data_IF_503426091229
#
_entry.id   IF_503426091229
#
_cell.length_a   1.000
_cell.length_b   1.000
_cell.length_c   1.000
_cell.angle_alpha   90.00
_cell.angle_beta   90.00
_cell.angle_gamma   90.00
#
_symmetry.space_group_name_H-M   'P 1'
#
loop_
_entity.id
_entity.type
_entity.pdbx_description
1 polymer ?
#
# COMPACT_ATOMS: atom_id res chain seq x y z
N UNK A 1 18.75 65.21 -7.79
CA UNK A 1 18.92 64.37 -9.12
C UNK A 1 20.06 64.23 -9.72
N UNK A 2 20.29 63.35 -10.96
CA UNK A 2 21.46 62.78 -11.68
C UNK A 2 22.44 62.17 -10.67
N UNK A 3 22.90 61.27 -11.28
CA UNK A 3 23.88 60.03 -12.58
C UNK A 3 24.02 58.57 -12.02
N UNK A 4 24.09 57.58 -12.28
CA UNK A 4 24.03 57.32 -14.04
C UNK A 4 25.97 56.83 -14.59
N UNK A 5 26.28 56.02 -14.62
CA UNK A 5 25.62 54.54 -15.01
C UNK A 5 26.34 53.35 -14.28
N UNK A 6 27.13 52.41 -14.72
CA UNK A 6 28.00 51.87 -15.86
C UNK A 6 28.29 50.73 -15.85
N UNK A 7 28.75 49.95 -17.32
CA UNK A 7 29.02 48.68 -17.51
C UNK A 7 30.10 47.88 -17.38
N UNK A 8 30.45 46.59 -17.39
CA UNK A 8 30.48 46.10 -18.55
C UNK A 8 30.58 44.14 -17.99
N UNK A 9 30.45 43.51 -19.30
CA UNK A 9 30.21 42.05 -19.26
C UNK A 9 31.82 40.85 -19.42
N UNK A 10 31.40 40.05 -20.35
CA UNK A 10 30.70 39.01 -21.24
C UNK A 10 31.51 37.42 -20.78
N UNK A 11 30.25 36.72 -21.50
CA UNK A 11 30.65 35.25 -22.06
C UNK A 11 31.46 34.06 -21.54
N UNK A 12 30.89 32.89 -21.40
CA UNK A 12 31.69 32.00 -20.93
C UNK A 12 31.06 29.89 -20.87
N UNK A 13 30.33 29.83 -22.05
CA UNK A 13 29.40 28.58 -22.00
C UNK A 13 30.54 27.48 -22.74
N UNK A 14 30.70 26.51 -22.30
CA UNK A 14 30.29 25.40 -23.04
C UNK A 14 29.85 23.99 -22.44
N UNK A 15 29.37 22.84 -23.53
CA UNK A 15 29.62 21.34 -23.09
C UNK A 15 28.87 20.63 -22.01
N UNK A 16 28.07 19.74 -22.58
CA UNK A 16 27.30 18.52 -21.85
C UNK A 16 28.62 17.66 -21.21
N UNK A 17 28.39 17.09 -19.52
CA UNK A 17 28.12 15.26 -20.17
C UNK A 17 27.37 14.86 -18.87
N UNK A 18 26.90 13.37 -18.71
CA UNK A 18 27.04 12.11 -17.68
C UNK A 18 26.97 11.14 -18.37
N UNK A 19 26.93 9.54 -17.07
CA UNK A 19 27.28 9.93 -15.90
C UNK A 19 27.76 9.45 -15.05
N UNK A 20 27.59 8.20 -14.14
CA UNK A 20 28.27 7.39 -13.18
C UNK A 20 29.38 7.88 -12.25
N UNK A 21 29.53 7.53 -10.99
CA UNK A 21 29.80 6.18 -10.36
C UNK A 21 29.59 6.82 -9.09
N UNK A 22 28.46 5.58 -7.98
CA UNK A 22 28.54 5.87 -7.14
C UNK A 22 28.82 4.27 -6.22
N UNK A 23 29.82 3.31 -6.34
CA UNK A 23 30.08 2.79 -5.48
C UNK A 23 30.45 2.36 -4.38
N UNK A 24 29.20 2.24 -3.24
CA UNK A 24 29.46 2.02 -2.17
C UNK A 24 29.34 1.16 -1.83
N UNK A 25 31.14 0.76 -1.83
CA UNK A 25 31.34 -1.28 -1.17
C UNK A 25 32.10 -0.90 -0.14
N UNK A 26 31.37 -1.89 0.59
CA UNK A 26 30.98 -1.82 2.44
C UNK A 26 30.86 -3.04 2.48
N UNK A 27 31.62 -3.91 2.84
CA UNK A 27 32.15 -5.39 3.30
C UNK A 27 31.13 -5.74 4.77
N UNK A 28 30.60 -6.77 4.47
CA UNK A 28 30.87 -8.01 5.37
C UNK A 28 30.87 -7.61 7.30
N UNK A 29 29.94 -7.81 7.85
CA UNK A 29 30.02 -8.25 9.13
C UNK A 29 28.50 -9.25 9.27
N UNK A 30 28.81 -10.66 9.66
CA UNK A 30 27.97 -11.54 9.68
C UNK A 30 27.28 -11.20 11.28
N UNK A 31 26.40 -11.17 11.92
CA UNK A 31 26.10 -11.30 13.49
C UNK A 31 24.84 -12.18 13.65
N UNK A 32 25.25 -13.14 13.71
CA UNK A 32 24.40 -14.56 14.19
C UNK A 32 23.71 -13.94 15.46
N UNK A 33 22.24 -13.23 15.63
CA UNK A 33 21.21 -13.12 16.71
C UNK A 33 19.81 -14.06 16.89
N UNK A 34 20.36 -15.03 17.39
CA UNK A 34 18.56 -15.85 17.06
C UNK A 34 17.34 -14.96 17.99
N UNK A 35 17.05 -14.10 17.16
CA UNK A 35 15.60 -13.48 17.51
C UNK A 35 14.67 -14.51 16.71
N UNK A 36 13.39 -14.71 16.93
CA UNK A 36 12.34 -14.82 16.16
C UNK A 36 11.98 -14.02 16.37
N UNK A 37 12.08 -12.85 15.18
CA UNK A 37 11.60 -11.89 15.04
C UNK A 37 10.81 -11.97 13.50
N UNK A 38 9.16 -12.07 14.47
CA UNK A 38 8.24 -12.24 13.14
C UNK A 38 8.23 -10.64 12.66
N UNK A 39 8.91 -9.98 11.95
CA UNK A 39 9.44 -9.31 10.79
C UNK A 39 7.68 -9.10 10.43
N UNK A 40 6.82 -8.36 10.76
CA UNK A 40 5.44 -7.31 10.39
C UNK A 40 5.90 -6.77 9.50
N UNK A 41 6.66 -6.66 8.05
CA UNK A 41 7.02 -5.65 7.24
C UNK A 41 5.49 -5.64 6.60
N UNK A 42 5.14 -4.31 6.79
CA UNK A 42 3.57 -3.94 6.80
C UNK A 42 4.09 -3.27 5.57
N UNK A 43 3.94 -4.18 4.19
CA UNK A 43 3.89 -3.66 2.80
C UNK A 43 2.89 -3.28 2.63
N UNK A 44 2.70 -1.82 1.97
CA UNK A 44 1.87 -1.29 1.76
C UNK A 44 0.53 -1.97 0.88
N UNK A 45 -0.10 -2.40 0.94
CA UNK A 45 -1.37 -3.37 0.32
C UNK A 45 -1.67 -2.63 -1.28
N UNK A 46 -0.98 -2.24 -2.21
CA UNK A 46 -0.55 -1.30 -3.37
C UNK A 46 -0.74 -2.35 -4.17
N UNK A 47 -0.95 -3.58 -4.47
CA UNK A 47 -0.75 -4.66 -5.60
C UNK A 47 -1.97 -4.97 -6.18
N UNK A 48 -2.97 -4.21 -5.88
CA UNK A 48 -4.32 -5.19 -6.59
C UNK A 48 -5.07 -3.96 -7.82
N UNK A 49 -3.84 -3.46 -8.57
CA UNK A 49 -4.35 -3.66 -9.87
C UNK A 49 -5.58 -4.24 -10.89
N UNK A 50 -5.91 -5.05 -10.07
CA UNK A 50 -7.50 -5.88 -10.52
C UNK A 50 -8.44 -5.13 -10.34
N UNK A 51 -9.43 -5.22 -11.37
CA UNK A 51 -10.52 -4.31 -11.43
C UNK A 51 -11.47 -5.15 -11.06
N UNK A 52 -11.46 -5.87 -9.67
CA UNK A 52 -12.36 -6.43 -8.59
C UNK A 52 -13.29 -5.86 -8.84
N UNK A 53 -15.01 -6.34 -8.21
CA UNK A 53 -15.49 -5.87 -7.13
C UNK A 53 -15.35 -5.32 -5.84
N UNK A 54 -15.84 -4.52 -5.56
CA UNK A 54 -15.42 -4.57 -3.84
C UNK A 54 -16.14 -6.11 -3.42
N UNK A 55 -17.24 -6.66 -3.55
CA UNK A 55 -17.75 -7.97 -2.59
C UNK A 55 -16.56 -8.81 -3.41
N UNK A 56 -15.67 -8.98 -4.68
CA UNK A 56 -14.64 -10.15 -4.60
C UNK A 56 -12.94 -9.56 -4.16
N UNK A 57 -13.02 -7.96 -3.59
CA UNK A 57 -12.32 -7.87 -3.16
C UNK A 57 -12.04 -7.83 -1.60
N UNK A 58 -13.17 -8.08 -1.16
CA UNK A 58 -13.70 -8.37 0.19
C UNK A 58 -13.18 -9.97 0.40
N UNK A 59 -14.44 -10.55 -0.63
CA UNK A 59 -13.72 -12.23 -0.24
C UNK A 59 -12.82 -12.81 -0.25
N UNK A 60 -11.95 -11.99 -1.09
CA UNK A 60 -10.29 -12.18 -1.35
C UNK A 60 -9.67 -11.72 -0.10
N UNK A 61 -9.89 -11.23 0.33
CA UNK A 61 -9.53 -10.13 1.59
C UNK A 61 -9.41 -11.23 2.87
N UNK A 62 -10.45 -11.68 2.82
CA UNK A 62 -11.55 -12.89 4.22
C UNK A 62 -10.33 -14.47 3.80
N UNK A 63 -10.27 -14.58 2.96
CA UNK A 63 -9.47 -15.80 2.79
C UNK A 63 -8.13 -15.77 3.26
N UNK A 64 -7.61 -14.98 4.10
CA UNK A 64 -6.30 -14.54 5.22
C UNK A 64 -6.49 -15.18 6.46
N UNK A 65 -7.82 -15.22 6.81
CA UNK A 65 -8.21 -15.99 8.11
C UNK A 65 -9.48 -17.23 7.77
N UNK A 66 -10.53 -16.86 6.77
CA UNK A 66 -11.23 -17.88 6.92
C UNK A 66 -11.30 -18.92 5.17
N UNK A 67 -11.64 -19.77 5.58
CA UNK A 67 -11.71 -20.50 3.87
C UNK A 67 -11.99 -20.04 2.96
N UNK A 68 -12.27 -20.39 1.41
CA UNK A 68 -12.62 -19.39 0.49
C UNK A 68 -14.29 -19.37 0.21
N UNK A 69 -14.86 -20.84 0.81
CA UNK A 69 -16.41 -20.78 1.82
C UNK A 69 -17.21 -20.42 2.13
N UNK A 70 -16.35 -20.25 3.43
CA UNK A 70 -16.75 -19.21 4.37
C UNK A 70 -16.40 -17.74 4.36
N UNK A 71 -15.34 -17.04 3.52
CA UNK A 71 -14.91 -16.04 3.35
C UNK A 71 -15.79 -15.63 2.02
N UNK A 72 -16.94 -16.35 0.99
CA UNK A 72 -17.98 -16.05 0.30
C UNK A 72 -19.15 -15.65 1.12
N UNK A 73 -19.61 -16.50 1.77
CA UNK A 73 -20.30 -16.56 2.81
C UNK A 73 -20.41 -15.23 3.63
N UNK A 74 -19.81 -14.80 4.20
CA UNK A 74 -19.19 -13.74 4.88
C UNK A 74 -19.41 -12.45 3.98
N UNK A 75 -18.86 -12.51 2.62
CA UNK A 75 -18.69 -11.18 1.98
C UNK A 75 -20.10 -11.34 1.60
N UNK A 76 -20.78 -12.15 1.13
CA UNK A 76 -22.30 -11.89 0.71
C UNK A 76 -22.88 -11.43 1.52
N UNK A 77 -23.31 -12.03 2.74
CA UNK A 77 -23.81 -11.05 3.80
C UNK A 77 -23.41 -9.50 4.04
N UNK A 78 -22.21 -9.76 4.35
CA UNK A 78 -21.99 -8.14 4.51
C UNK A 78 -22.35 -7.35 3.05
N UNK A 79 -22.29 -7.70 1.69
CA UNK A 79 -22.86 -7.25 0.07
C UNK A 79 -24.38 -7.06 0.51
N UNK A 80 -25.24 -7.65 0.71
CA UNK A 80 -26.30 -7.64 1.18
C UNK A 80 -27.18 -6.55 2.26
N UNK A 81 -26.21 -6.16 2.92
CA UNK A 81 -26.37 -5.42 4.19
C UNK A 81 -25.92 -3.84 3.73
N UNK A 82 -24.92 -3.89 2.32
CA UNK A 82 -24.21 -2.72 2.49
C UNK A 82 -24.44 -2.00 0.65
N UNK A 83 -25.12 -0.66 0.69
CA UNK A 83 -24.62 -0.21 -0.79
C UNK A 83 -22.64 -0.83 -1.19
N UNK A 84 -22.87 -0.89 -2.33
CA UNK A 84 -21.86 -0.41 -3.44
C UNK A 84 -21.09 0.44 -2.76
N UNK A 85 -21.36 1.70 -2.93
CA UNK A 85 -20.04 3.05 -2.34
C UNK A 85 -20.05 2.68 -0.83
N UNK A 86 -20.97 2.04 0.15
CA UNK A 86 -20.06 1.66 1.09
C UNK A 86 -19.28 0.48 1.47
N UNK A 87 -19.43 -0.57 0.46
CA UNK A 87 -18.44 -1.53 -0.04
C UNK A 87 -17.21 -1.14 -0.41
N UNK A 88 -17.35 -0.53 -1.16
CA UNK A 88 -16.04 0.48 -1.63
C UNK A 88 -15.39 1.33 -0.79
N UNK A 89 -15.98 2.06 0.21
CA UNK A 89 -15.33 2.38 1.21
C UNK A 89 -14.59 1.65 2.22
N UNK A 90 -15.14 0.68 2.93
CA UNK A 90 -15.12 -0.52 3.75
C UNK A 90 -13.79 -1.35 3.05
N UNK A 91 -13.68 -1.83 1.55
CA UNK A 91 -12.51 -2.22 1.09
C UNK A 91 -11.52 -0.99 1.07
N UNK A 92 -11.50 0.10 0.67
CA UNK A 92 -10.37 1.17 0.72
C UNK A 92 -10.07 1.16 2.27
N UNK A 93 -10.67 1.24 3.57
CA UNK A 93 -10.60 1.53 4.74
C UNK A 93 -9.49 0.70 5.56
N UNK A 94 -9.35 0.83 6.95
CA UNK A 94 -8.90 -0.20 7.65
C UNK A 94 -9.27 -1.51 8.39
N UNK A 95 -8.07 -2.10 7.54
CA UNK A 95 -8.51 -4.05 7.93
C UNK A 95 -9.16 -4.19 8.74
N UNK A 96 -8.78 -3.45 9.87
CA UNK A 96 -9.61 -3.36 11.18
C UNK A 96 -11.16 -3.60 11.37
N UNK A 97 -11.57 -3.02 10.18
CA UNK A 97 -13.22 -2.79 10.02
C UNK A 97 -13.81 -3.51 9.26
N UNK A 98 -12.83 -3.98 8.40
CA UNK A 98 -13.08 -5.57 7.60
C UNK A 98 -13.39 -6.68 8.28
N UNK A 99 -12.23 -6.84 9.06
CA UNK A 99 -12.38 -7.71 10.53
C UNK A 99 -13.72 -8.15 11.27
N UNK A 100 -13.79 -6.71 11.59
CA UNK A 100 -15.60 -6.06 13.09
C UNK A 100 -16.30 -6.63 12.08
N UNK A 101 -16.53 -6.47 10.64
CA UNK A 101 -17.90 -6.72 9.85
C UNK A 101 -17.49 -8.63 9.64
N UNK A 102 -16.46 -9.06 9.28
CA UNK A 102 -16.55 -10.53 8.93
C UNK A 102 -16.84 -11.09 10.49
N UNK A 103 -16.00 -11.04 11.48
CA UNK A 103 -16.88 -11.18 13.08
C UNK A 103 -17.94 -11.57 13.01
N UNK A 104 -18.94 -10.12 13.09
CA UNK A 104 -20.37 -10.07 13.46
C UNK A 104 -20.88 -10.60 12.64
N UNK A 105 -20.60 -10.66 10.94
CA UNK A 105 -21.27 -11.67 9.83
C UNK A 105 -21.29 -13.04 9.99
N UNK A 106 -20.30 -13.25 10.79
CA UNK A 106 -19.90 -14.93 10.75
C UNK A 106 -20.39 -15.46 12.21
N UNK A 107 -20.56 -14.74 12.87
CA UNK A 107 -21.22 -15.13 14.24
C UNK A 107 -23.35 -15.57 14.04
N UNK A 108 -23.57 -14.21 12.68
CA UNK A 108 -24.66 -13.96 12.43
C UNK A 108 -24.97 -15.26 11.47
N UNK A 109 -24.03 -15.92 11.21
CA UNK A 109 -24.35 -17.19 9.68
C UNK A 109 -24.29 -18.36 11.07
N UNK A 110 -23.92 -18.23 11.78
CA UNK A 110 -23.26 -19.68 13.01
C UNK A 110 -22.68 -20.75 12.08
N UNK A 111 -21.85 -20.67 11.41
CA UNK A 111 -20.82 -21.09 11.19
C UNK A 111 -19.43 -21.37 11.32
#
# INVERSE_FOLDING_TARGET
>A
MQKVTTSEAAVGLPTMLAPLDLKSDADLINSDTTASGLEFRTQPIGLFKISRSPRDSLKFILTKWYSPETSALIADSISACCSETQLKKLVAGPLRDILRFAEKHFLELNI
#
